data_IF_947739277986
#
_entry.id   IF_947739277986
#
_cell.length_a   1.000
_cell.length_b   1.000
_cell.length_c   1.000
_cell.angle_alpha   90.00
_cell.angle_beta   90.00
_cell.angle_gamma   90.00
#
_symmetry.space_group_name_H-M   'P 1'
#
loop_
_entity.id
_entity.type
_entity.pdbx_description
1 polymer ?
#
# COMPACT_ATOMS: atom_id res chain seq x y z
N UNK A 1 3.72 5.28 13.56
CA UNK A 1 2.87 5.04 12.14
C UNK A 1 2.80 6.21 11.64
N UNK A 2 3.73 6.06 10.27
CA UNK A 2 2.84 7.33 9.23
C UNK A 2 1.70 6.62 8.61
N UNK A 3 0.61 7.81 8.79
CA UNK A 3 -0.99 8.03 8.70
C UNK A 3 -0.73 8.51 7.19
N UNK A 4 -0.79 7.78 6.16
CA UNK A 4 -1.33 8.66 4.31
C UNK A 4 -2.52 8.89 4.49
N UNK A 5 -2.82 9.88 5.40
CA UNK A 5 -4.12 10.41 4.92
C UNK A 5 -4.21 11.11 3.42
N UNK A 6 -5.06 10.51 2.82
CA UNK A 6 -4.76 11.36 1.16
C UNK A 6 -5.54 12.35 1.53
N UNK A 7 -6.34 12.80 2.20
CA UNK A 7 -7.43 13.85 2.54
C UNK A 7 -6.80 15.12 2.89
N UNK A 8 -4.84 14.68 3.06
CA UNK A 8 -3.96 15.75 3.30
C UNK A 8 -3.40 15.97 2.00
N UNK A 9 -2.83 15.05 1.35
CA UNK A 9 -2.25 15.04 0.47
C UNK A 9 -1.81 14.93 -0.88
N UNK A 10 -3.75 14.94 -1.57
CA UNK A 10 -3.71 15.37 -2.36
C UNK A 10 -3.93 14.77 -3.79
N UNK A 11 -3.92 13.08 -3.72
CA UNK A 11 -4.35 11.80 -4.11
C UNK A 11 -5.83 11.63 -4.04
N UNK A 12 -6.65 11.61 -5.07
CA UNK A 12 -8.14 11.49 -5.27
C UNK A 12 -8.01 9.80 -5.34
N UNK A 13 -9.18 9.69 -4.85
CA UNK A 13 -9.49 8.01 -5.32
C UNK A 13 -9.47 7.61 -6.42
N UNK A 14 -9.45 8.07 -7.12
CA UNK A 14 -9.58 7.71 -8.91
C UNK A 14 -8.33 7.31 -9.38
N UNK A 15 -7.06 8.61 -8.71
CA UNK A 15 -5.86 8.09 -8.97
C UNK A 15 -5.14 7.31 -8.30
N UNK A 16 -5.28 7.24 -7.26
CA UNK A 16 -5.44 5.88 -6.36
C UNK A 16 -5.71 4.15 -6.86
N UNK A 17 -7.01 4.47 -7.07
CA UNK A 17 -7.35 3.11 -7.65
C UNK A 17 -6.63 2.73 -9.15
N UNK A 18 -5.94 3.60 -9.71
CA UNK A 18 -5.35 3.15 -11.04
C UNK A 18 -4.63 3.39 -10.80
N UNK A 19 -3.81 3.17 -10.13
CA UNK A 19 -2.32 2.78 -10.26
C UNK A 19 -1.91 1.75 -8.69
N UNK A 20 -2.84 1.48 -7.82
CA UNK A 20 -2.35 0.91 -6.86
C UNK A 20 -1.63 -0.34 -7.27
N UNK A 21 -2.67 -1.18 -8.52
CA UNK A 21 -2.11 -2.45 -9.08
C UNK A 21 -0.61 -2.43 -8.82
N UNK A 22 -0.10 -1.23 -9.93
CA UNK A 22 1.02 -1.59 -10.35
C UNK A 22 2.45 -1.03 -9.36
N UNK A 23 1.74 -0.35 -8.38
CA UNK A 23 2.39 0.05 -7.32
C UNK A 23 2.62 -1.21 -6.36
N UNK A 24 1.66 -1.88 -6.23
CA UNK A 24 1.56 -3.07 -5.37
C UNK A 24 2.66 -4.24 -6.39
N UNK A 25 2.76 -4.72 -7.14
CA UNK A 25 3.71 -5.50 -7.96
C UNK A 25 5.07 -4.95 -7.90
N UNK A 26 4.87 -3.64 -8.08
CA UNK A 26 6.68 -2.87 -7.99
C UNK A 26 7.21 -3.56 -6.77
N UNK A 27 6.41 -2.67 -5.71
CA UNK A 27 6.40 -2.86 -3.99
C UNK A 27 7.19 -4.16 -3.69
N UNK A 28 6.51 -5.24 -4.44
CA UNK A 28 6.67 -6.59 -3.49
C UNK A 28 8.35 -6.80 -4.66
N UNK A 29 8.16 -6.43 -5.60
CA UNK A 29 9.66 -6.37 -6.23
C UNK A 29 11.13 -5.36 -5.42
N UNK A 30 10.85 -4.82 -5.26
CA UNK A 30 11.99 -3.76 -4.71
C UNK A 30 12.69 -4.31 -3.62
N UNK A 31 13.92 -4.48 -3.80
CA UNK A 31 15.22 -4.94 -3.01
C UNK A 31 14.57 -4.88 -1.41
N UNK A 32 14.71 -4.27 -1.21
CA UNK A 32 14.11 -3.58 0.52
C UNK A 32 12.83 -4.38 0.88
N UNK A 33 12.29 -5.19 0.06
CA UNK A 33 10.55 -6.04 0.10
C UNK A 33 11.74 -7.47 0.85
N UNK A 34 12.57 -7.79 0.28
CA UNK A 34 13.11 -8.63 0.72
C UNK A 34 13.83 -8.84 2.00
N UNK A 35 14.38 -7.73 2.65
CA UNK A 35 14.69 -7.70 3.77
C UNK A 35 13.46 -7.41 5.21
N UNK A 36 12.66 -7.43 4.86
CA UNK A 36 11.10 -7.67 5.81
C UNK A 36 11.35 -8.63 6.37
N UNK A 37 10.79 -8.59 8.00
CA UNK A 37 11.11 -9.84 8.67
C UNK A 37 9.71 -10.98 8.22
N UNK A 38 8.52 -9.95 7.46
CA UNK A 38 7.67 -11.31 7.46
C UNK A 38 7.82 -10.79 5.78
N UNK A 39 7.27 -12.06 4.89
CA UNK A 39 7.13 -11.90 3.46
C UNK A 39 5.96 -11.44 3.30
N UNK A 40 5.36 -10.88 2.01
CA UNK A 40 4.03 -10.18 1.66
C UNK A 40 3.95 -10.32 0.01
N UNK A 41 2.76 -10.86 -0.08
CA UNK A 41 2.34 -11.51 -0.88
C UNK A 41 1.98 -9.80 -1.86
N UNK A 42 1.68 -9.60 -3.10
CA UNK A 42 0.94 -8.49 -4.26
C UNK A 42 -0.35 -8.41 -3.38
N UNK A 43 -1.09 -9.27 -3.29
CA UNK A 43 -2.57 -8.97 -2.62
C UNK A 43 -2.24 -8.78 -0.73
N UNK A 44 -1.38 -8.86 0.08
CA UNK A 44 -1.37 -8.62 1.04
C UNK A 44 -1.05 -6.46 0.79
N UNK A 45 0.16 -6.60 0.01
CA UNK A 45 0.44 -5.31 -0.56
C UNK A 45 -0.54 -4.30 -0.60
N UNK A 46 -1.35 -4.89 -1.74
CA UNK A 46 -2.16 -4.03 -1.68
C UNK A 46 -3.43 -3.52 -0.83
N UNK A 47 -3.51 -5.09 0.05
CA UNK A 47 -4.39 -4.50 1.26
C UNK A 47 -3.83 -3.37 1.83
N UNK A 48 -2.34 -3.40 2.14
CA UNK A 48 -1.57 -2.47 3.13
C UNK A 48 -2.20 -1.01 2.63
N UNK A 49 -1.61 -1.00 1.26
CA UNK A 49 -1.78 0.25 0.67
C UNK A 49 -3.52 1.20 0.46
N UNK A 50 -4.40 -0.15 0.78
CA UNK A 50 -5.48 0.35 0.67
C UNK A 50 -6.25 0.73 2.23
N UNK A 51 -5.80 -0.13 3.24
CA UNK A 51 -5.76 0.65 4.33
C UNK A 51 -4.66 2.04 5.43
N UNK A 52 -3.76 2.11 4.54
CA UNK A 52 -2.89 3.33 4.66
C UNK A 52 -4.32 4.35 3.80
N UNK A 53 -4.41 4.05 3.17
CA UNK A 53 -5.63 5.44 2.10
C UNK A 53 -7.04 5.57 2.61
N UNK A 54 -7.27 4.70 3.07
CA UNK A 54 -8.59 4.57 3.83
C UNK A 54 -8.24 4.83 5.37
N UNK A 55 -7.23 4.65 5.76
CA UNK A 55 -7.48 5.09 6.96
C UNK A 55 -7.71 3.17 7.85
N UNK A 56 -7.57 2.85 7.42
CA UNK A 56 -8.49 0.85 8.08
C UNK A 56 -6.76 0.33 8.92
N UNK A 57 -7.79 -0.46 9.98
CA UNK A 57 -6.89 -0.84 10.55
C UNK A 57 -6.29 -2.78 9.54
N UNK A 58 -5.05 -2.93 9.59
CA UNK A 58 -5.21 -4.43 9.16
C UNK A 58 -4.62 -5.69 10.31
N UNK A 59 -5.20 -6.73 10.53
CA UNK A 59 -4.86 -7.97 11.21
C UNK A 59 -5.05 -9.06 10.99
N UNK A 60 -4.00 -9.41 9.04
CA UNK A 60 -3.63 -10.39 8.89
C UNK A 60 -1.88 -10.00 9.01
#
# INVERSE_FOLDING_TARGET
MVQIRSKNIGVSGELFHAHVDEMTANAVQDPCTSTNPRETSVEEMKKLYIAAFYGLNVNF
#
